data_IF_746524581795
#
_entry.id   IF_746524581795
#
_cell.length_a   1.000
_cell.length_b   1.000
_cell.length_c   1.000
_cell.angle_alpha   90.00
_cell.angle_beta   90.00
_cell.angle_gamma   90.00
#
_symmetry.space_group_name_H-M   'P 1'
#
loop_
_entity.id
_entity.type
_entity.pdbx_description
1 polymer ?
#
# COMPACT_ATOMS: atom_id res chain seq x y z
N UNK A 1 70.20 -2.52 18.76
CA UNK A 1 68.92 -3.13 18.40
C UNK A 1 67.76 -1.77 17.73
N UNK A 2 67.82 -1.42 16.38
CA UNK A 2 66.84 -0.38 16.25
C UNK A 2 65.55 -0.67 15.37
N UNK A 3 64.79 -0.22 15.70
CA UNK A 3 62.94 -0.75 15.78
C UNK A 3 62.76 0.27 15.02
N UNK A 4 62.76 0.28 13.35
CA UNK A 4 61.84 0.95 12.64
C UNK A 4 60.33 1.00 12.76
N UNK A 5 59.41 2.03 13.14
CA UNK A 5 58.34 1.76 13.20
C UNK A 5 57.89 2.66 11.55
N UNK A 6 56.98 2.12 10.51
CA UNK A 6 56.60 2.01 9.38
C UNK A 6 55.28 2.57 9.61
N UNK A 7 55.07 3.91 9.54
CA UNK A 7 53.45 4.20 9.48
C UNK A 7 52.77 3.68 8.06
N UNK A 8 51.67 3.31 8.23
CA UNK A 8 51.16 2.62 7.05
C UNK A 8 49.88 4.52 6.72
N UNK A 9 50.02 5.20 5.94
CA UNK A 9 49.24 6.14 5.26
C UNK A 9 47.63 5.11 4.26
N UNK A 10 46.60 4.86 5.10
CA UNK A 10 45.47 4.45 4.06
C UNK A 10 44.62 5.62 4.04
N UNK A 11 44.68 6.16 2.65
CA UNK A 11 43.86 6.65 1.47
C UNK A 11 42.47 6.41 1.74
N UNK A 12 41.78 6.86 2.13
CA UNK A 12 40.23 6.44 1.36
C UNK A 12 40.00 7.09 0.10
N UNK A 13 38.84 6.01 -0.71
CA UNK A 13 39.13 6.85 -1.99
C UNK A 13 37.44 7.86 -1.99
N UNK A 14 38.03 8.89 -2.62
CA UNK A 14 36.82 10.32 -2.72
C UNK A 14 35.29 9.59 -3.16
N UNK A 15 34.47 10.12 -2.70
CA UNK A 15 33.35 10.08 -3.39
C UNK A 15 33.13 10.30 -5.03
N UNK A 16 32.64 9.62 -5.79
CA UNK A 16 32.21 10.25 -7.22
C UNK A 16 31.32 10.96 -6.87
N UNK A 17 31.23 12.42 -7.68
CA UNK A 17 30.10 13.01 -7.28
C UNK A 17 29.48 12.69 -8.82
N UNK A 18 28.16 12.36 -8.57
CA UNK A 18 27.29 12.04 -9.66
C UNK A 18 26.19 13.54 -9.95
N UNK A 19 26.69 13.84 -10.78
CA UNK A 19 26.12 14.99 -11.63
C UNK A 19 24.92 15.19 -11.56
N UNK A 20 24.06 16.50 -11.73
CA UNK A 20 22.68 16.74 -11.81
C UNK A 20 21.73 15.58 -13.14
N UNK A 21 21.47 14.68 -12.95
CA UNK A 21 20.19 13.84 -13.39
C UNK A 21 19.37 14.89 -14.06
N UNK A 22 18.73 15.59 -14.85
CA UNK A 22 17.19 15.89 -14.88
C UNK A 22 16.73 15.49 -15.12
N UNK A 23 15.93 15.11 -14.36
CA UNK A 23 14.61 14.34 -13.65
C UNK A 23 13.42 14.88 -14.44
N UNK A 24 12.76 14.52 -15.14
CA UNK A 24 11.72 15.06 -15.67
C UNK A 24 10.69 14.62 -14.82
N UNK A 25 10.23 15.67 -14.10
CA UNK A 25 9.25 15.95 -12.98
C UNK A 25 8.28 13.75 -13.00
N UNK A 26 8.73 13.14 -12.56
CA UNK A 26 7.93 11.92 -12.21
C UNK A 26 6.42 11.90 -12.67
N UNK A 27 5.67 13.17 -12.21
CA UNK A 27 4.19 13.36 -11.84
C UNK A 27 4.01 13.71 -13.51
N UNK A 28 4.75 14.23 -14.34
CA UNK A 28 3.90 14.28 -15.95
C UNK A 28 3.55 13.00 -16.90
N UNK A 29 4.91 12.03 -16.24
CA UNK A 29 4.28 10.64 -16.42
C UNK A 29 3.04 9.64 -16.08
N UNK A 30 2.96 10.05 -14.52
CA UNK A 30 2.24 9.49 -14.23
C UNK A 30 0.53 10.03 -14.58
N UNK A 31 0.54 11.32 -14.93
CA UNK A 31 -0.65 12.00 -14.98
C UNK A 31 -1.39 11.42 -16.63
N UNK A 32 -0.22 11.05 -17.41
CA UNK A 32 -0.62 11.00 -18.48
C UNK A 32 -0.61 9.54 -18.78
N UNK A 33 -0.22 8.93 -18.17
CA UNK A 33 -0.44 7.34 -17.80
C UNK A 33 -2.42 7.01 -17.57
N UNK A 34 -2.59 7.91 -16.25
CA UNK A 34 -3.37 7.36 -15.72
C UNK A 34 -4.97 8.11 -16.95
N UNK A 35 -4.98 9.32 -17.70
CA UNK A 35 -5.98 9.24 -18.58
C UNK A 35 -6.08 8.44 -19.44
N UNK A 36 -5.33 7.48 -20.13
CA UNK A 36 -5.23 6.46 -20.52
C UNK A 36 -6.17 5.22 -20.75
N UNK A 37 -6.42 4.96 -18.78
CA UNK A 37 -7.10 3.96 -18.23
C UNK A 37 -8.06 4.39 -17.72
N UNK A 38 -8.47 5.47 -17.64
CA UNK A 38 -10.06 5.92 -17.24
C UNK A 38 -10.82 5.76 -18.54
N UNK A 39 -10.32 6.50 -19.40
CA UNK A 39 -10.88 6.47 -20.96
C UNK A 39 -11.64 5.33 -21.64
N UNK A 40 -11.09 3.90 -20.88
CA UNK A 40 -11.48 2.57 -20.56
C UNK A 40 -12.56 1.65 -19.45
N UNK A 41 -12.74 2.93 -18.74
CA UNK A 41 -13.71 2.31 -17.04
C UNK A 41 -14.56 2.95 -17.51
N UNK A 42 -15.76 2.28 -17.53
CA UNK A 42 -17.29 3.38 -17.85
C UNK A 42 -17.45 3.19 -16.07
N UNK A 43 -17.04 2.78 -15.45
CA UNK A 43 -18.14 3.57 -13.94
C UNK A 43 -16.68 4.52 -14.18
N UNK A 44 -17.59 5.85 -13.11
CA UNK A 44 -17.02 6.97 -12.65
C UNK A 44 -16.37 6.55 -11.28
N UNK A 45 -15.17 7.06 -11.15
CA UNK A 45 -14.28 7.13 -9.65
C UNK A 45 -15.15 7.60 -8.59
N UNK A 46 -15.02 6.37 -7.63
CA UNK A 46 -15.41 7.12 -6.46
C UNK A 46 -14.55 8.03 -5.37
N UNK A 47 -15.18 9.45 -5.10
CA UNK A 47 -14.53 10.32 -4.68
C UNK A 47 -14.41 10.89 -3.12
N UNK A 48 -15.67 10.38 -2.90
CA UNK A 48 -16.18 10.75 -1.58
C UNK A 48 -16.10 9.22 -0.02
N UNK A 49 -15.22 9.21 1.11
CA UNK A 49 -15.39 8.50 1.98
C UNK A 49 -16.66 7.88 2.25
N UNK A 50 -17.70 8.17 1.93
CA UNK A 50 -18.65 7.63 2.17
C UNK A 50 -20.41 7.08 1.28
N UNK A 51 -19.00 6.95 -0.18
CA UNK A 51 -19.63 6.31 -1.79
C UNK A 51 -20.06 4.95 -0.92
N UNK A 52 -21.01 4.34 -1.75
CA UNK A 52 -21.86 3.23 -1.26
C UNK A 52 -20.56 1.98 -1.63
N UNK A 53 -20.61 1.17 -0.94
CA UNK A 53 -19.44 -0.14 -1.24
C UNK A 53 -19.87 -0.55 -2.48
N UNK A 54 -20.96 -0.82 -2.74
CA UNK A 54 -21.35 -1.48 -4.44
C UNK A 54 -20.60 -0.80 -5.45
N UNK A 55 -20.55 0.29 -5.14
CA UNK A 55 -20.15 1.78 -6.48
C UNK A 55 -18.42 1.34 -5.99
N UNK A 56 -18.03 1.35 -5.00
CA UNK A 56 -16.35 0.87 -5.00
C UNK A 56 -15.87 -0.35 -5.63
N UNK A 57 -16.90 -1.33 -5.45
CA UNK A 57 -16.67 -2.81 -5.76
C UNK A 57 -16.86 -3.15 -7.29
N UNK A 58 -18.49 -1.68 -7.96
CA UNK A 58 -18.24 -1.61 -9.41
C UNK A 58 -16.97 -1.28 -10.19
N UNK A 59 -16.25 -0.05 -9.67
CA UNK A 59 -15.07 0.26 -9.76
C UNK A 59 -13.87 -0.47 -9.73
N UNK A 60 -13.80 -1.73 -9.08
CA UNK A 60 -12.19 -2.11 -8.79
C UNK A 60 -12.61 -3.34 -9.86
N UNK A 61 -14.46 -4.07 -9.99
CA UNK A 61 -14.47 -5.25 -10.67
C UNK A 61 -14.22 -4.54 -11.88
N UNK A 62 -14.45 -3.24 -12.76
CA UNK A 62 -14.03 -2.81 -14.03
C UNK A 62 -12.66 -2.36 -14.39
N UNK A 63 -12.01 -1.98 -13.17
CA UNK A 63 -10.54 -2.26 -13.65
C UNK A 63 -9.74 -3.57 -13.40
N UNK A 64 -10.16 -4.21 -12.66
CA UNK A 64 -9.90 -5.72 -13.03
C UNK A 64 -10.21 -6.52 -14.42
N UNK A 65 -11.49 -5.81 -15.12
CA UNK A 65 -11.65 -6.40 -16.42
C UNK A 65 -11.01 -5.96 -17.47
N UNK A 66 -10.52 -4.28 -17.17
CA UNK A 66 -9.88 -3.29 -18.00
C UNK A 66 -8.00 -3.78 -17.96
N UNK A 67 -8.00 -4.83 -16.83
CA UNK A 67 -6.32 -5.10 -17.20
C UNK A 67 -6.40 -6.50 -16.82
N UNK A 68 -7.49 -7.59 -17.52
CA UNK A 68 -7.49 -9.00 -17.12
C UNK A 68 -6.31 -9.52 -17.62
N UNK A 69 -5.97 -9.48 -18.60
CA UNK A 69 -4.89 -9.95 -19.38
C UNK A 69 -3.56 -10.06 -18.95
N UNK A 70 -3.00 -8.96 -19.14
CA UNK A 70 -1.36 -8.36 -18.53
C UNK A 70 -1.59 -7.84 -17.47
N UNK A 71 -2.28 -7.33 -16.80
CA UNK A 71 -2.38 -6.47 -15.61
C UNK A 71 -2.47 -7.27 -14.18
N UNK A 72 -2.13 -6.75 -13.08
CA UNK A 72 -1.87 -7.18 -11.81
C UNK A 72 -3.72 -8.04 -11.57
N UNK A 73 -3.88 -9.07 -10.44
CA UNK A 73 -4.92 -9.34 -9.97
C UNK A 73 -5.33 -7.73 -9.12
N UNK A 74 -6.29 -7.44 -8.92
CA UNK A 74 -7.31 -6.28 -8.28
C UNK A 74 -8.45 -6.87 -7.42
N UNK A 75 -8.34 -6.87 -6.21
CA UNK A 75 -9.38 -7.51 -5.44
C UNK A 75 -10.86 -6.78 -5.38
N UNK A 76 -11.56 -7.43 -5.44
CA UNK A 76 -12.95 -6.54 -5.82
C UNK A 76 -13.73 -5.66 -4.81
N UNK A 77 -13.10 -6.10 -3.82
CA UNK A 77 -13.88 -5.77 -2.31
C UNK A 77 -13.15 -4.72 -1.59
N UNK A 78 -13.43 -4.18 -1.02
CA UNK A 78 -12.98 -3.22 0.32
C UNK A 78 -12.81 -4.47 1.76
N UNK A 79 -11.14 -4.39 1.91
CA UNK A 79 -11.14 -4.81 2.80
C UNK A 79 -10.78 -3.98 4.56
N UNK A 80 -11.16 -4.89 5.33
CA UNK A 80 -11.53 -3.61 6.33
C UNK A 80 -11.72 -4.41 7.63
N UNK A 81 -11.65 -5.60 7.85
CA UNK A 81 -11.64 -6.97 9.73
C UNK A 81 -10.11 -7.30 9.33
N UNK A 82 -9.81 -7.64 10.40
CA UNK A 82 -8.87 -8.78 10.68
C UNK A 82 -9.29 -10.19 10.18
N UNK A 83 -10.49 -9.79 10.80
CA UNK A 83 -11.73 -11.77 11.03
C UNK A 83 -12.88 -11.55 10.82
N UNK A 84 -13.72 -12.67 10.70
CA UNK A 84 -15.11 -12.64 10.53
C UNK A 84 -15.61 -12.28 11.67
N UNK A 85 -15.12 -12.53 12.92
CA UNK A 85 -15.79 -11.86 14.35
C UNK A 85 -15.74 -10.11 14.94
N UNK A 86 -14.67 -9.91 14.13
CA UNK A 86 -15.29 -8.15 13.93
C UNK A 86 -15.90 -7.58 12.95
N UNK A 87 -15.34 -8.15 11.57
CA UNK A 87 -16.97 -8.11 11.01
C UNK A 87 -18.34 -8.07 11.38
N UNK A 88 -18.64 -9.26 12.16
CA UNK A 88 -19.99 -9.71 12.66
C UNK A 88 -19.94 -8.71 13.44
N UNK A 89 -19.30 -8.29 14.25
CA UNK A 89 -19.49 -7.08 15.50
C UNK A 89 -19.55 -5.58 14.87
N UNK A 90 -19.26 -5.35 13.72
CA UNK A 90 -19.56 -4.21 13.27
C UNK A 90 -20.78 -3.96 12.43
N UNK A 91 -21.27 -5.10 11.68
CA UNK A 91 -21.87 -5.32 11.04
C UNK A 91 -23.37 -5.38 11.54
N UNK A 92 -23.51 -5.27 13.28
CA UNK A 92 -24.89 -5.17 14.43
C UNK A 92 -24.99 -3.67 13.78
N UNK A 93 -23.73 -3.03 13.87
CA UNK A 93 -24.40 -1.52 14.13
C UNK A 93 -24.05 -0.83 12.70
N UNK A 94 -23.97 -1.42 11.25
CA UNK A 94 -23.73 -0.88 10.22
C UNK A 94 -24.18 -2.22 9.37
N UNK A 95 -25.05 -2.22 8.73
CA UNK A 95 -25.26 -3.41 7.64
C UNK A 95 -24.98 -3.76 6.46
N UNK A 96 -24.59 -2.33 5.71
CA UNK A 96 -23.63 -2.34 4.86
C UNK A 96 -21.95 -2.97 5.11
N UNK A 97 -21.47 -3.57 6.06
CA UNK A 97 -20.31 -3.66 6.79
C UNK A 97 -20.27 -4.93 6.51
N UNK A 98 -21.24 -5.70 5.89
CA UNK A 98 -21.28 -7.02 5.44
C UNK A 98 -20.54 -7.28 4.52
N UNK A 99 -20.80 -5.94 3.42
CA UNK A 99 -20.09 -6.36 2.13
C UNK A 99 -18.53 -6.50 2.05
N UNK A 100 -17.54 -5.76 3.21
CA UNK A 100 -16.32 -5.73 3.27
C UNK A 100 -15.90 -7.03 3.73
N UNK A 101 -14.65 -7.19 2.90
CA UNK A 101 -13.61 -8.19 3.41
C UNK A 101 -13.06 -8.36 4.60
N UNK A 102 -12.86 -9.66 5.16
CA UNK A 102 -11.32 -9.99 5.99
C UNK A 102 -10.08 -9.89 5.47
N UNK A 103 -9.20 -9.94 5.84
CA UNK A 103 -7.50 -10.10 5.48
C UNK A 103 -7.48 -11.15 5.11
N UNK A 104 -8.35 -12.46 5.58
CA UNK A 104 -7.93 -13.97 5.27
C UNK A 104 -8.82 -13.90 4.29
N UNK A 105 -10.02 -13.36 3.43
CA UNK A 105 -10.39 -13.31 2.51
C UNK A 105 -9.97 -12.59 1.18
N UNK A 106 -9.31 -11.90 1.36
CA UNK A 106 -8.22 -11.50 0.60
C UNK A 106 -7.14 -12.12 0.16
N UNK A 107 -6.70 -12.29 1.17
CA UNK A 107 -5.10 -13.44 0.73
C UNK A 107 -5.66 -14.34 0.43
N UNK A 108 -6.47 -15.41 0.64
CA UNK A 108 -6.50 -16.59 0.00
C UNK A 108 -7.75 -16.53 -1.36
N UNK A 109 -8.28 -15.64 -1.36
CA UNK A 109 -9.12 -15.20 -2.95
C UNK A 109 -7.84 -16.05 -4.28
N UNK A 110 -8.52 -16.75 -5.16
CA UNK A 110 -7.67 -16.86 -6.26
C UNK A 110 -7.55 -15.73 -7.41
N UNK A 111 -6.06 -16.08 -7.21
CA UNK A 111 -4.83 -15.12 -8.10
C UNK A 111 -4.85 -15.34 -9.48
N UNK A 112 -4.66 -16.34 -9.73
CA UNK A 112 -4.68 -17.17 -11.27
C UNK A 112 -3.47 -17.23 -11.94
N UNK A 113 -2.22 -17.28 -10.35
CA UNK A 113 -0.65 -17.10 -11.14
C UNK A 113 0.00 -15.52 -11.26
N UNK A 114 -1.18 -14.45 -10.92
CA UNK A 114 -0.49 -13.61 -10.74
C UNK A 114 0.21 -12.77 -10.13
N UNK A 115 1.87 -12.36 -10.22
CA UNK A 115 2.90 -11.91 -9.32
C UNK A 115 2.46 -10.39 -8.70
N UNK A 116 1.80 -9.28 -9.13
CA UNK A 116 1.17 -8.39 -8.25
C UNK A 116 -0.46 -8.44 -7.81
N UNK A 117 -0.84 -7.66 -6.90
CA UNK A 117 -2.21 -7.90 -6.07
C UNK A 117 -2.40 -6.72 -5.42
N UNK A 118 -3.74 -5.64 -6.31
CA UNK A 118 -3.63 -4.90 -5.30
C UNK A 118 -5.14 -5.01 -4.99
N UNK A 119 -5.19 -3.78 -3.75
CA UNK A 119 -6.38 -4.30 -2.75
C UNK A 119 -6.52 -2.57 -1.89
N UNK A 120 -7.58 -2.02 -2.08
CA UNK A 120 -7.92 -0.98 -1.12
C UNK A 120 -8.66 -1.51 0.46
N UNK A 121 -7.95 -0.88 1.00
CA UNK A 121 -8.68 -1.28 2.53
C UNK A 121 -8.96 -0.33 3.38
N UNK A 122 -9.59 -0.24 4.26
CA UNK A 122 -10.66 0.97 4.82
C UNK A 122 -10.37 0.68 5.82
N UNK A 123 -10.09 1.29 7.03
CA UNK A 123 -10.73 1.19 8.78
C UNK A 123 -11.10 2.44 9.45
N UNK A 124 -11.51 2.16 10.24
CA UNK A 124 -12.26 3.28 11.14
C UNK A 124 -11.11 4.46 11.75
N UNK A 125 -11.50 5.58 11.62
CA UNK A 125 -10.54 7.02 12.25
C UNK A 125 -10.20 6.24 13.64
N UNK A 126 -9.51 6.52 14.07
CA UNK A 126 -8.60 5.99 15.42
C UNK A 126 -9.17 5.71 16.64
N UNK A 127 -9.82 4.86 17.42
CA UNK A 127 -9.82 4.41 18.81
C UNK A 127 -11.40 4.59 19.25
N UNK A 128 -11.74 3.66 20.02
CA UNK A 128 -12.96 3.37 20.27
C UNK A 128 -12.82 3.33 21.61
N UNK A 129 -11.91 3.47 22.46
CA UNK A 129 -11.48 3.06 24.13
C UNK A 129 -11.13 4.14 24.32
N UNK A 130 -12.18 4.90 25.51
CA UNK A 130 -11.89 6.32 26.20
C UNK A 130 -12.89 7.85 25.95
N UNK A 131 -12.84 7.75 25.09
CA UNK A 131 -14.14 8.93 24.17
C UNK A 131 -15.14 8.33 24.44
N UNK A 132 -15.99 9.03 25.46
CA UNK A 132 -17.48 8.63 25.46
C UNK A 132 -18.07 8.86 24.49
N UNK A 133 -19.43 8.72 24.93
CA UNK A 133 -21.06 7.90 24.15
C UNK A 133 -21.35 9.33 23.55
N UNK A 134 -20.40 10.48 23.36
CA UNK A 134 -20.76 11.57 22.79
C UNK A 134 -19.98 12.09 21.54
N UNK A 135 -19.34 10.96 21.00
CA UNK A 135 -18.29 11.30 19.99
C UNK A 135 -18.86 11.24 18.77
N UNK A 136 -18.85 11.99 17.66
CA UNK A 136 -19.38 11.21 16.35
C UNK A 136 -18.90 10.74 15.81
N UNK A 137 -18.15 9.84 15.91
CA UNK A 137 -17.12 8.59 15.11
C UNK A 137 -18.17 8.07 14.00
N UNK A 138 -19.46 8.18 14.14
CA UNK A 138 -20.73 7.97 13.38
C UNK A 138 -20.41 7.90 12.36
N UNK A 139 -20.09 9.41 12.66
CA UNK A 139 -20.22 10.50 11.18
C UNK A 139 -18.43 11.03 10.60
N UNK A 140 -17.91 10.03 11.44
CA UNK A 140 -16.91 10.14 10.76
C UNK A 140 -16.34 9.26 9.77
N UNK A 141 -15.94 10.12 8.21
CA UNK A 141 -15.45 9.12 7.44
C UNK A 141 -14.04 8.04 7.55
N UNK A 142 -14.16 6.74 7.22
CA UNK A 142 -13.75 5.80 7.33
C UNK A 142 -12.64 6.13 6.39
N UNK A 143 -11.40 6.07 7.11
CA UNK A 143 -9.98 6.39 6.68
C UNK A 143 -9.82 4.88 4.74
N UNK A 144 -9.19 5.80 4.14
CA UNK A 144 -8.87 4.06 3.18
C UNK A 144 -7.41 4.44 2.34
N UNK A 145 -6.66 3.11 2.61
CA UNK A 145 -5.34 2.98 2.13
C UNK A 145 -5.23 1.96 1.09
N UNK A 146 -4.19 1.92 0.03
CA UNK A 146 -4.22 1.45 -0.98
C UNK A 146 -2.99 0.20 -0.73
N UNK A 147 -2.85 -0.57 -0.75
CA UNK A 147 -2.23 -1.70 -0.78
C UNK A 147 -1.75 -2.60 -2.18
N UNK A 148 -0.53 -2.40 -2.11
CA UNK A 148 0.43 -3.45 -3.63
C UNK A 148 0.78 -4.46 -2.77
N UNK A 149 0.77 -6.07 -3.14
CA UNK A 149 1.37 -7.10 -3.21
C UNK A 149 1.98 -7.26 -4.25
N UNK A 150 3.57 -7.61 -3.98
CA UNK A 150 4.08 -8.02 -5.53
C UNK A 150 5.35 -8.92 -4.86
N UNK A 151 5.09 -10.41 -5.66
CA UNK A 151 6.30 -10.97 -5.57
C UNK A 151 7.84 -11.15 -6.11
N UNK A 152 8.84 -11.38 -5.49
CA UNK A 152 10.34 -10.67 -5.17
C UNK A 152 10.38 -12.09 -6.00
N UNK A 153 11.29 -11.75 -6.81
CA UNK A 153 12.27 -12.88 -8.00
C UNK A 153 13.34 -12.59 -7.73
N UNK A 154 14.46 -11.53 -6.74
CA UNK A 154 15.74 -11.64 -6.23
C UNK A 154 16.46 -13.22 -6.24
N UNK A 155 16.72 -13.79 -7.38
CA UNK A 155 17.88 -15.15 -7.04
C UNK A 155 18.58 -14.89 -6.22
N UNK A 156 19.18 -13.53 -5.49
CA UNK A 156 20.15 -13.63 -4.49
C UNK A 156 19.22 -14.03 -3.20
N UNK A 157 17.90 -14.05 -3.11
CA UNK A 157 17.28 -13.88 -1.18
C UNK A 157 16.14 -15.13 -1.80
N UNK A 158 15.73 -15.56 -0.66
CA UNK A 158 14.90 -16.46 -0.66
C UNK A 158 13.45 -15.83 -1.13
N UNK A 159 12.71 -16.65 -2.00
CA UNK A 159 11.29 -16.24 -2.50
C UNK A 159 10.14 -15.53 -1.38
N UNK A 160 9.89 -14.27 -1.79
CA UNK A 160 9.58 -13.75 -0.89
C UNK A 160 7.88 -12.13 -1.22
N UNK A 161 7.47 -11.60 -0.48
CA UNK A 161 6.81 -10.56 -0.75
C UNK A 161 7.25 -9.28 -0.67
N UNK A 162 6.84 -8.33 -1.38
CA UNK A 162 7.01 -6.61 -0.49
C UNK A 162 5.24 -6.59 -0.63
N UNK A 163 5.41 -5.90 0.53
CA UNK A 163 4.29 -5.43 0.43
C UNK A 163 4.87 -3.26 0.46
N UNK A 164 3.42 -3.04 -0.35
CA UNK A 164 3.65 -1.66 -0.56
C UNK A 164 2.44 -0.74 -0.15
N UNK A 165 2.60 -0.25 1.33
CA UNK A 165 1.30 0.88 1.65
C UNK A 165 1.27 2.30 1.37
N UNK A 166 0.27 2.17 0.63
CA UNK A 166 0.09 3.79 0.24
C UNK A 166 -1.08 4.17 1.09
N UNK A 167 -0.44 5.53 2.03
CA UNK A 167 -1.25 6.07 2.61
C UNK A 167 -1.44 7.62 2.65
N UNK A 168 -2.35 8.23 1.89
CA UNK A 168 -3.10 9.07 1.70
C UNK A 168 -2.77 10.34 2.60
N UNK A 169 -2.82 9.70 4.28
CA UNK A 169 -2.63 10.58 5.43
C UNK A 169 -1.84 9.83 6.15
N UNK A 170 -0.85 9.85 5.62
CA UNK A 170 0.11 9.31 7.08
C UNK A 170 0.47 9.72 7.71
N UNK A 171 0.65 9.29 9.51
CA UNK A 171 0.83 9.69 10.42
C UNK A 171 2.54 9.93 10.55
N UNK A 172 2.44 11.15 10.59
CA UNK A 172 3.95 11.88 10.23
C UNK A 172 4.61 12.30 11.43
N UNK A 173 3.81 12.38 12.89
CA UNK A 173 4.53 12.70 14.03
C UNK A 173 5.70 12.09 14.67
N UNK A 174 5.92 10.63 13.84
CA UNK A 174 6.89 9.62 14.11
C UNK A 174 7.67 8.73 13.01
N UNK A 175 8.14 10.00 12.27
CA UNK A 175 8.79 9.72 11.18
C UNK A 175 9.87 8.34 11.64
N UNK A 176 9.48 7.02 11.62
CA UNK A 176 10.19 5.40 12.17
C UNK A 176 10.55 4.90 10.86
N UNK A 177 11.85 4.42 11.17
CA UNK A 177 12.18 3.25 9.66
C UNK A 177 11.49 2.11 10.22
N UNK A 178 11.25 2.05 11.45
CA UNK A 178 10.48 0.63 11.67
C UNK A 178 9.01 0.37 11.53
N UNK A 179 8.74 -0.67 11.31
CA UNK A 179 7.50 -1.20 10.51
C UNK A 179 6.38 -1.34 12.15
N UNK A 180 6.83 -1.51 13.15
CA UNK A 180 5.72 -1.25 14.64
C UNK A 180 5.71 -0.23 14.39
N UNK A 181 6.54 0.94 14.58
CA UNK A 181 6.63 2.03 14.98
C UNK A 181 5.82 3.32 13.67
N UNK A 182 5.60 2.66 12.80
CA UNK A 182 5.42 2.87 11.05
C UNK A 182 3.62 2.68 10.85
N UNK A 183 3.53 1.19 10.87
CA UNK A 183 2.34 0.73 10.46
C UNK A 183 1.48 0.69 12.14
N UNK A 184 0.16 0.97 11.35
CA UNK A 184 -1.22 1.27 12.15
C UNK A 184 -2.33 0.33 12.24
N UNK A 185 -2.84 -0.23 13.00
CA UNK A 185 -4.34 -0.67 13.08
C UNK A 185 -4.44 -1.93 12.39
N UNK A 186 -5.19 -1.71 11.29
CA UNK A 186 -5.34 -3.24 10.03
C UNK A 186 -3.97 -3.16 9.20
N UNK A 187 -3.31 -1.98 8.86
CA UNK A 187 -1.63 -1.89 8.00
C UNK A 187 -0.83 -3.40 9.15
N UNK A 188 -0.79 -3.27 10.28
CA UNK A 188 0.10 -3.57 11.49
C UNK A 188 -0.83 -4.71 11.31
N UNK A 189 -1.66 -5.23 11.58
CA UNK A 189 -2.00 -6.76 11.79
C UNK A 189 -2.39 -7.35 10.45
N UNK A 190 -2.10 -6.63 9.60
CA UNK A 190 -2.05 -7.52 8.10
C UNK A 190 -0.82 -7.72 7.85
N UNK A 191 0.38 -7.16 8.28
CA UNK A 191 1.52 -7.34 8.07
C UNK A 191 2.12 -8.40 9.09
N UNK A 192 1.71 -8.60 10.73
CA UNK A 192 1.86 -9.52 11.57
C UNK A 192 0.87 -10.84 10.78
N UNK A 193 -0.44 -10.78 9.97
CA UNK A 193 -0.66 -11.76 9.70
C UNK A 193 -0.31 -12.38 8.81
N UNK A 194 0.17 -11.87 7.62
CA UNK A 194 0.91 -12.44 6.83
C UNK A 194 2.27 -13.17 6.96
N UNK A 195 2.88 -12.28 7.65
CA UNK A 195 4.39 -13.10 8.40
C UNK A 195 3.99 -14.32 8.89
N UNK A 196 2.78 -14.44 9.79
CA UNK A 196 2.29 -15.21 10.74
C UNK A 196 1.87 -16.85 10.15
N UNK A 197 1.55 -16.35 8.69
CA UNK A 197 0.72 -17.67 8.65
C UNK A 197 0.75 -17.88 6.53
N UNK A 198 1.31 -17.26 5.70
CA UNK A 198 1.76 -17.05 4.58
C UNK A 198 3.19 -16.83 4.34
N UNK A 199 4.20 -15.82 4.89
CA UNK A 199 5.17 -15.52 4.31
C UNK A 199 6.11 -15.31 4.97
N UNK A 200 7.25 -15.81 5.63
CA UNK A 200 7.84 -15.25 6.57
C UNK A 200 8.93 -14.29 5.97
N UNK A 201 9.21 -14.33 4.62
CA UNK A 201 10.10 -13.50 4.14
C UNK A 201 9.13 -11.85 3.25
N UNK A 202 8.63 -11.10 4.33
CA UNK A 202 8.39 -10.18 3.38
C UNK A 202 8.75 -9.11 3.99
N UNK A 203 9.22 -7.89 3.02
CA UNK A 203 9.50 -6.63 3.02
C UNK A 203 7.93 -5.30 3.06
N UNK A 204 8.63 -4.59 3.89
CA UNK A 204 7.46 -3.65 3.96
C UNK A 204 8.59 -2.21 2.84
N UNK A 205 7.61 -1.46 2.43
CA UNK A 205 7.58 -0.33 1.68
C UNK A 205 6.49 0.50 2.44
N UNK A 206 6.29 2.05 2.65
CA UNK A 206 5.44 3.04 3.03
C UNK A 206 5.73 3.99 2.30
N UNK A 207 4.62 4.90 1.97
CA UNK A 207 4.65 6.38 1.56
C UNK A 207 4.89 7.22 2.86
N UNK A 208 5.44 7.98 2.58
CA UNK A 208 5.29 9.05 3.49
C UNK A 208 4.90 10.84 2.49
N UNK A 209 3.95 10.03 2.03
CA UNK A 209 3.38 11.26 0.87
C UNK A 209 2.56 12.30 1.65
N UNK A 210 2.70 13.49 2.08
CA UNK A 210 1.57 14.14 3.13
C UNK A 210 0.61 15.15 2.21
N UNK A 211 0.82 15.35 0.66
CA UNK A 211 0.13 16.10 0.22
C UNK A 211 -1.18 16.18 0.00
N UNK A 212 -1.63 14.78 0.35
CA UNK A 212 -3.28 14.81 0.79
C UNK A 212 -3.59 14.45 2.47
N UNK A 213 -3.11 14.69 3.21
CA UNK A 213 -3.23 14.68 4.39
C UNK A 213 -4.58 15.41 5.02
N UNK A 214 -5.41 14.47 5.75
CA UNK A 214 -6.09 15.62 6.46
C UNK A 214 -7.51 16.64 5.58
N UNK A 215 -7.06 15.95 4.01
CA UNK A 215 -8.11 16.53 2.80
C UNK A 215 -9.61 15.65 2.80
N UNK A 216 -9.75 15.11 3.27
CA UNK A 216 -11.02 14.14 3.20
C UNK A 216 -10.85 13.80 1.98
N UNK A 217 -9.90 13.31 0.92
CA UNK A 217 -10.01 12.79 -0.15
C UNK A 217 -9.23 10.84 -0.37
N UNK A 218 -9.11 10.42 0.89
CA UNK A 218 -8.73 9.09 1.22
C UNK A 218 -8.62 8.27 0.28
N UNK A 219 -10.17 8.22 -0.01
CA UNK A 219 -10.87 7.43 -0.84
C UNK A 219 -10.28 7.49 -2.01
N UNK A 220 -10.71 8.67 -2.46
CA UNK A 220 -10.48 9.16 -4.32
C UNK A 220 -8.91 8.65 -4.50
N UNK A 221 -7.90 8.95 -3.66
CA UNK A 221 -6.07 9.15 -3.86
C UNK A 221 -5.98 7.59 -3.93
N UNK A 222 -6.45 6.46 -3.08
CA UNK A 222 -6.27 5.35 -2.59
C UNK A 222 -6.48 4.27 -4.28
N UNK A 223 -7.72 4.79 -4.47
CA UNK A 223 -8.46 4.53 -5.78
C UNK A 223 -6.98 4.81 -7.10
N UNK A 224 -7.03 6.41 -7.17
CA UNK A 224 -5.97 6.67 -8.29
C UNK A 224 -4.71 6.23 -8.17
N UNK A 225 -4.08 5.41 -7.43
CA UNK A 225 -2.75 4.91 -7.01
C UNK A 225 -3.16 3.27 -6.88
N UNK A 226 -3.77 2.85 -7.02
CA UNK A 226 -4.56 1.19 -7.57
C UNK A 226 -4.27 1.69 -8.71
N UNK A 227 -5.11 2.64 -9.47
CA UNK A 227 -4.94 2.45 -10.89
C UNK A 227 -3.83 2.98 -11.88
N UNK A 228 -3.18 3.56 -10.88
CA UNK A 228 -1.55 3.72 -11.40
C UNK A 228 -0.85 2.29 -11.11
N UNK A 229 -0.94 1.84 -9.96
CA UNK A 229 -0.24 0.28 -9.77
C UNK A 229 -0.84 -0.53 -11.38
N UNK A 230 -1.94 -0.45 -11.56
CA UNK A 230 -2.86 -1.60 -12.73
C UNK A 230 -1.83 -1.39 -13.42
N UNK A 231 -1.81 0.03 -14.21
CA UNK A 231 -0.83 0.35 -15.46
C UNK A 231 0.27 -0.14 -15.33
N UNK A 232 1.18 -0.55 -14.04
CA UNK A 232 2.41 -0.41 -14.54
C UNK A 232 2.58 -2.55 -14.64
N UNK A 233 1.25 -2.99 -14.88
CA UNK A 233 0.97 -4.52 -15.34
C UNK A 233 1.59 -5.46 -13.90
N UNK A 234 1.49 -6.71 -14.50
CA UNK A 234 1.87 -7.79 -13.64
C UNK A 234 3.63 -8.32 -14.09
N UNK A 235 4.03 -7.78 -13.19
CA UNK A 235 5.61 -8.42 -12.57
C UNK A 235 6.06 -8.50 -11.61
N UNK A 236 7.26 -9.50 -11.69
CA UNK A 236 8.04 -9.67 -10.29
C UNK A 236 8.59 -8.00 -9.74
N UNK A 237 9.12 -7.86 -8.40
CA UNK A 237 9.80 -6.98 -7.74
C UNK A 237 10.92 -7.14 -8.04
N UNK A 238 11.60 -5.90 -8.77
CA UNK A 238 13.08 -6.09 -9.35
C UNK A 238 14.09 -5.33 -8.79
N UNK A 239 13.44 -4.92 -7.39
CA UNK A 239 14.92 -3.94 -6.86
C UNK A 239 14.56 -2.38 -6.29
N UNK A 240 15.20 -1.71 -5.93
CA UNK A 240 14.72 -0.40 -5.72
C UNK A 240 14.68 0.61 -7.04
N UNK A 241 14.95 0.16 -8.10
CA UNK A 241 14.57 0.91 -9.08
C UNK A 241 13.07 0.59 -9.61
N UNK A 242 12.11 -0.44 -9.08
CA UNK A 242 11.09 -0.53 -9.03
C UNK A 242 9.99 0.32 -9.49
N UNK A 243 9.28 0.69 -10.54
CA UNK A 243 8.62 2.37 -10.14
C UNK A 243 7.49 1.99 -9.38
N UNK A 244 6.72 1.20 -9.12
CA UNK A 244 5.72 0.74 -8.06
C UNK A 244 6.05 1.14 -7.10
N UNK A 245 7.57 1.45 -6.54
CA UNK A 245 7.88 1.87 -5.30
C UNK A 245 9.04 3.25 -4.89
N UNK A 246 8.54 4.01 -6.64
CA UNK A 246 9.55 5.15 -5.90
C UNK A 246 9.07 5.94 -5.62
N UNK A 247 9.24 6.28 -4.61
CA UNK A 247 8.91 7.73 -3.24
C UNK A 247 8.60 7.07 -2.30
N UNK A 248 8.62 5.22 -2.25
CA UNK A 248 8.11 4.83 -0.93
C UNK A 248 9.38 4.55 -0.14
N UNK A 249 9.39 4.60 1.33
CA UNK A 249 10.86 4.23 1.85
C UNK A 249 10.63 2.55 2.67
N UNK A 250 11.65 1.81 2.68
CA UNK A 250 11.68 0.63 3.06
C UNK A 250 11.99 0.76 4.62
N UNK A 251 11.04 0.06 5.28
CA UNK A 251 10.95 -0.41 6.63
C UNK A 251 11.76 -1.05 6.84
N UNK A 252 12.19 -1.05 7.98
CA UNK A 252 13.03 -2.05 8.70
C UNK A 252 12.21 -2.96 10.03
N UNK A 253 13.08 -4.32 10.00
CA UNK A 253 11.83 -5.19 11.17
C UNK A 253 11.80 -4.51 12.57
N UNK A 254 13.00 -4.53 12.12
CA UNK A 254 13.78 -4.41 13.88
C UNK A 254 13.74 -2.55 14.60
#
# INVERSE_FOLDING_TARGET
MTRLTHAVSNKWPQPCVLGPHSSKPLQTQLARSFTNAIGKIAVKLPRQPSTPNHLIHAYLKQLQLAHATNGPFIYPHVVSFPDSARRHDWAIYWGHMKERSTMREFWLHPKHGKKTWLALFSSPPGNWVGVGENHGWVNEPWHCFALLVVNRSDRARKPGKMLVFWDPDPNTTRKSHRIKDTLRGIQWLLFQHVRKHYCRAVEVSYSWDERYAGRGQCLQRSLERITVWAESGDRHWHGSSDERTLGFERLALI
#
